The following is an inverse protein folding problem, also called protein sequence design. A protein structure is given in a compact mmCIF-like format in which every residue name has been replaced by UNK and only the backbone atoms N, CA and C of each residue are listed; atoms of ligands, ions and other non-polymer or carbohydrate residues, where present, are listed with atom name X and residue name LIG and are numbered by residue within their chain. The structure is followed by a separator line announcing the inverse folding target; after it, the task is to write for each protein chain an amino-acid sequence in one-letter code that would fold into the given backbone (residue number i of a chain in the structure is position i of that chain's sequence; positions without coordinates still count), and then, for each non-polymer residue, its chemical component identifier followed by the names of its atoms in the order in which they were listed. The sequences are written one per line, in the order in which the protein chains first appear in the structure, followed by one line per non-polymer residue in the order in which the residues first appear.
data_IF_524765077049
#
_entry.id   IF_524765077049
#
_cell.length_a   1.000
_cell.length_b   1.000
_cell.length_c   1.000
_cell.angle_alpha   90.00
_cell.angle_beta   90.00
_cell.angle_gamma   90.00
#
_symmetry.space_group_name_H-M   'P 1'
#
loop_
_entity.id
_entity.type
_entity.pdbx_description
1 polymer ?
#
# COMPACT_ATOMS: atom_id res chain seq x y z
N UNK A 1 -19.86 22.00 36.94
CA UNK A 1 -18.49 22.43 36.82
C UNK A 1 -17.86 23.03 35.95
N UNK A 2 -17.15 24.69 36.19
CA UNK A 2 -17.10 25.25 34.96
C UNK A 2 -15.84 24.89 34.12
N UNK A 3 -16.35 24.83 32.44
CA UNK A 3 -15.03 24.12 31.98
C UNK A 3 -13.92 25.08 31.58
N UNK A 4 -12.79 24.78 32.11
CA UNK A 4 -11.54 26.03 31.82
C UNK A 4 -10.54 25.57 30.74
N UNK A 5 -10.30 26.78 29.85
CA UNK A 5 -9.65 26.93 28.54
C UNK A 5 -8.18 25.63 28.41
N UNK A 6 -7.73 25.71 29.96
CA UNK A 6 -6.46 24.87 30.44
C UNK A 6 -7.20 23.60 30.31
N UNK A 7 -7.93 23.40 30.60
CA UNK A 7 -8.47 21.61 30.35
C UNK A 7 -9.01 20.97 29.42
N UNK A 8 -9.17 22.01 28.68
CA UNK A 8 -9.64 21.69 26.85
C UNK A 8 -8.26 21.86 26.30
N UNK A 9 -7.27 22.36 26.07
CA UNK A 9 -6.28 22.44 26.24
C UNK A 9 -5.04 21.10 26.23
N UNK A 10 -5.52 20.43 27.59
CA UNK A 10 -5.02 19.52 28.05
C UNK A 10 -5.34 18.22 27.72
N UNK A 11 -6.70 18.05 27.56
CA UNK A 11 -8.02 16.99 27.10
C UNK A 11 -7.05 17.01 24.60
N UNK A 12 -6.98 18.01 24.50
CA UNK A 12 -6.80 18.38 22.89
C UNK A 12 -5.33 17.59 22.80
N UNK A 13 -4.30 18.13 23.65
CA UNK A 13 -3.21 17.68 23.71
C UNK A 13 -3.00 15.90 23.89
N UNK A 14 -3.60 15.08 25.07
CA UNK A 14 -3.77 14.09 25.12
C UNK A 14 -4.04 13.07 23.87
N UNK A 15 -5.83 13.93 23.25
CA UNK A 15 -6.24 13.02 22.46
C UNK A 15 -6.28 13.68 20.82
N UNK A 16 -5.47 14.71 20.52
CA UNK A 16 -5.55 14.99 19.05
C UNK A 16 -6.97 15.54 18.76
N UNK A 17 -7.73 15.74 19.64
CA UNK A 17 -8.83 15.79 18.90
C UNK A 17 -9.47 17.73 18.96
N UNK A 18 -10.57 17.74 17.69
CA UNK A 18 -10.73 19.24 17.71
C UNK A 18 -10.87 20.13 18.72
N UNK A 19 -10.73 21.52 18.72
CA UNK A 19 -10.75 22.31 20.01
C UNK A 19 -12.42 21.90 20.66
N UNK A 20 -13.07 22.60 19.97
CA UNK A 20 -14.45 22.55 20.24
C UNK A 20 -15.00 20.80 20.68
N UNK A 21 -14.58 19.82 19.91
CA UNK A 21 -15.17 18.79 20.31
C UNK A 21 -14.50 17.98 21.75
N UNK A 22 -13.16 18.91 21.96
CA UNK A 22 -12.74 18.70 23.67
C UNK A 22 -13.49 19.33 24.74
N UNK A 23 -13.91 20.57 24.10
CA UNK A 23 -15.00 21.38 24.69
C UNK A 23 -16.14 20.34 25.31
N UNK A 24 -16.91 20.23 24.15
CA UNK A 24 -18.22 19.58 24.43
C UNK A 24 -18.03 18.11 24.70
N UNK A 25 -16.79 17.61 24.94
CA UNK A 25 -16.73 16.22 25.45
C UNK A 25 -16.67 16.75 26.78
N UNK A 26 -15.85 17.56 27.30
CA UNK A 26 -16.04 17.88 28.86
C UNK A 26 -17.08 18.65 29.65
N UNK A 27 -17.84 19.27 28.82
CA UNK A 27 -19.23 19.89 28.91
C UNK A 27 -19.93 18.73 29.61
N UNK A 28 -20.58 17.52 28.27
CA UNK A 28 -21.06 16.56 28.63
C UNK A 28 -20.71 15.67 29.62
N UNK A 29 -19.55 15.81 30.01
CA UNK A 29 -18.73 14.59 30.97
C UNK A 29 -18.66 15.24 32.12
N UNK A 30 -18.70 16.54 32.51
CA UNK A 30 -18.45 17.82 33.59
C UNK A 30 -17.48 17.55 34.06
N UNK A 31 -16.39 17.84 33.57
CA UNK A 31 -15.35 17.79 33.36
C UNK A 31 -13.89 16.99 33.55
N UNK A 32 -15.04 15.70 33.90
CA UNK A 32 -13.95 14.30 34.01
C UNK A 32 -13.45 14.38 32.73
N UNK A 33 -11.58 14.27 33.22
CA UNK A 33 -10.91 13.50 32.29
C UNK A 33 -11.39 12.51 31.16
N UNK A 34 -10.88 11.55 32.49
CA UNK A 34 -10.98 10.20 31.39
C UNK A 34 -12.64 9.51 31.14
N UNK A 35 -13.79 10.08 31.41
CA UNK A 35 -15.12 9.99 30.78
C UNK A 35 -15.14 11.07 29.41
N UNK A 36 -14.43 12.30 29.50
CA UNK A 36 -14.28 13.13 28.13
C UNK A 36 -13.33 12.05 26.85
N UNK A 37 -12.33 11.28 27.29
CA UNK A 37 -11.19 11.02 26.74
C UNK A 37 -12.40 9.62 26.15
N UNK A 38 -13.16 8.81 26.50
CA UNK A 38 -14.09 7.83 26.55
C UNK A 38 -14.96 8.17 25.50
N UNK A 39 -15.88 9.46 25.65
CA UNK A 39 -16.69 10.20 24.67
C UNK A 39 -16.31 10.78 23.44
N UNK A 40 -15.09 10.86 23.69
CA UNK A 40 -14.20 11.15 22.49
C UNK A 40 -13.88 10.24 21.56
N UNK A 41 -13.79 9.04 22.24
CA UNK A 41 -12.85 7.94 21.16
C UNK A 41 -14.56 7.43 20.44
N UNK A 42 -16.01 6.93 21.58
CA UNK A 42 -17.36 6.88 20.96
C UNK A 42 -17.99 8.07 20.02
N UNK A 43 -16.97 9.25 19.89
CA UNK A 43 -17.25 10.07 18.81
C UNK A 43 -17.13 9.82 17.65
N UNK A 44 -15.45 9.07 17.97
CA UNK A 44 -14.28 8.50 16.58
C UNK A 44 -14.95 7.86 15.77
N UNK A 45 -15.53 6.63 16.35
CA UNK A 45 -16.02 5.29 16.12
C UNK A 45 -17.03 5.86 14.98
N UNK A 46 -18.22 6.60 15.93
CA UNK A 46 -19.25 6.82 14.93
C UNK A 46 -18.77 8.03 13.52
N UNK A 47 -17.82 8.99 14.23
CA UNK A 47 -17.70 9.93 13.08
C UNK A 47 -16.87 9.07 11.67
N UNK A 48 -15.73 7.91 12.16
CA UNK A 48 -15.02 7.36 11.34
C UNK A 48 -16.63 6.32 10.21
N UNK A 49 -17.44 5.28 10.91
CA UNK A 49 -18.59 4.91 10.82
C UNK A 49 -19.19 5.46 9.24
N UNK A 50 -19.60 7.20 9.87
CA UNK A 50 -20.28 8.26 8.95
C UNK A 50 -19.43 8.40 7.38
N UNK A 51 -18.35 7.88 7.40
CA UNK A 51 -16.98 8.24 6.08
C UNK A 51 -16.56 6.95 5.58
N UNK A 52 -17.53 5.86 6.19
CA UNK A 52 -17.17 4.13 5.62
C UNK A 52 -17.33 3.94 4.08
N UNK A 53 -18.51 4.92 3.98
CA UNK A 53 -18.65 4.77 2.29
C UNK A 53 -18.42 5.20 1.36
N UNK A 54 -16.85 6.34 2.03
CA UNK A 54 -16.36 7.27 0.98
C UNK A 54 -15.24 6.60 0.23
N UNK A 55 -15.04 6.96 -1.44
CA UNK A 55 -13.74 6.46 -1.68
C UNK A 55 -12.31 7.12 -1.13
N UNK A 56 -11.91 6.30 -0.70
CA UNK A 56 -9.98 6.52 -0.46
C UNK A 56 -8.85 5.83 -0.89
N UNK A 57 -8.86 6.62 -2.24
CA UNK A 57 -8.25 6.39 -3.45
C UNK A 57 -6.43 6.54 -3.55
N UNK A 58 -6.33 7.57 -2.44
CA UNK A 58 -5.22 8.30 -2.70
C UNK A 58 -4.42 7.00 -0.93
N UNK A 59 -3.12 8.01 -0.37
CA UNK A 59 -2.83 7.70 0.36
C UNK A 59 -1.42 7.10 0.53
N UNK A 60 -0.84 6.26 0.97
CA UNK A 60 0.91 6.09 0.91
C UNK A 60 0.90 4.50 1.16
N UNK A 61 2.46 4.07 0.52
CA UNK A 61 2.45 2.90 1.24
C UNK A 61 4.00 3.23 1.95
N UNK A 62 4.15 2.22 2.78
CA UNK A 62 5.16 2.29 3.67
C UNK A 62 5.92 0.75 4.01
N UNK A 63 7.37 0.68 4.11
CA UNK A 63 8.32 -0.40 4.28
C UNK A 63 8.83 -0.48 5.57
N UNK A 64 8.59 -1.11 6.10
CA UNK A 64 9.57 -1.16 7.28
C UNK A 64 10.45 -2.93 7.33
N UNK A 65 11.99 -2.66 8.42
CA UNK A 65 12.70 -3.91 8.03
C UNK A 65 12.97 -3.80 9.44
N UNK A 66 13.15 -5.14 10.00
CA UNK A 66 13.71 -5.08 11.99
C UNK A 66 14.44 -6.65 11.51
N UNK A 67 15.57 -6.69 11.10
CA UNK A 67 16.45 -7.91 11.27
C UNK A 67 16.20 -8.62 10.07
N UNK A 68 15.32 -9.64 10.31
CA UNK A 68 14.96 -10.62 9.14
C UNK A 68 13.97 -10.53 9.11
N UNK A 69 13.08 -9.58 9.34
CA UNK A 69 11.61 -9.36 9.10
C UNK A 69 11.10 -8.36 8.52
N UNK A 70 10.72 -8.04 7.55
CA UNK A 70 9.65 -6.76 6.92
C UNK A 70 8.79 -6.92 6.20
N UNK A 71 8.11 -5.51 6.76
CA UNK A 71 6.51 -5.14 6.12
C UNK A 71 6.36 -4.46 5.09
N UNK A 72 5.72 -4.90 3.90
CA UNK A 72 5.21 -3.15 2.94
C UNK A 72 3.13 -3.22 3.56
N UNK A 73 3.25 -2.26 3.56
CA UNK A 73 1.39 -2.24 3.93
C UNK A 73 1.29 -0.74 2.95
N UNK A 74 0.01 -0.40 2.55
CA UNK A 74 -0.68 0.71 1.86
C UNK A 74 -1.87 0.89 3.12
N UNK A 75 -1.43 2.25 3.07
CA UNK A 75 -3.01 3.16 4.08
C UNK A 75 -3.37 4.31 3.22
N UNK A 76 -4.77 4.42 3.07
CA UNK A 76 -5.34 5.19 2.10
C UNK A 76 -6.07 6.04 2.98
N UNK A 77 -6.28 7.43 2.05
CA UNK A 77 -6.76 8.08 2.30
C UNK A 77 -7.81 9.30 0.91
N UNK A 78 -8.93 9.92 1.13
CA UNK A 78 -9.73 10.40 0.24
C UNK A 78 -8.92 11.49 -0.62
N UNK A 79 -8.12 12.08 -0.12
CA UNK A 79 -7.10 12.99 -0.81
C UNK A 79 -5.58 12.49 -0.70
N UNK A 80 -4.98 13.32 -1.70
CA UNK A 80 -3.20 13.01 -1.52
C UNK A 80 -2.25 14.24 -0.49
N UNK A 81 -3.34 15.08 -0.09
CA UNK A 81 -2.45 16.17 1.07
C UNK A 81 -2.36 15.53 2.10
N UNK A 82 -3.38 14.73 2.58
CA UNK A 82 -3.49 13.92 3.61
C UNK A 82 -2.11 12.99 3.59
N UNK A 83 -1.60 12.44 2.38
CA UNK A 83 -0.76 11.50 2.42
C UNK A 83 0.73 11.96 2.76
N UNK A 84 0.92 13.39 2.93
CA UNK A 84 1.72 14.59 3.23
C UNK A 84 1.43 15.39 4.60
N UNK A 85 0.26 14.40 5.38
CA UNK A 85 0.15 14.89 6.81
C UNK A 85 1.27 14.11 7.44
N UNK A 86 1.77 15.03 8.49
CA UNK A 86 2.29 14.21 9.63
C UNK A 86 1.88 12.97 10.12
N UNK A 87 0.61 13.43 11.02
CA UNK A 87 0.03 12.72 11.68
C UNK A 87 -0.68 11.51 10.92
N UNK A 88 -0.99 11.53 9.23
CA UNK A 88 -1.07 10.40 8.73
C UNK A 88 0.17 9.30 8.53
N UNK A 89 1.26 10.23 8.59
CA UNK A 89 2.55 9.35 8.40
C UNK A 89 2.53 8.70 9.70
N UNK A 90 2.64 9.33 10.89
CA UNK A 90 2.89 8.48 12.37
C UNK A 90 1.82 7.39 12.28
N UNK A 91 1.14 7.59 11.88
CA UNK A 91 -0.39 6.33 11.27
C UNK A 91 0.05 5.29 10.97
N UNK A 92 0.62 5.36 10.08
CA UNK A 92 1.24 4.44 9.09
C UNK A 92 2.37 3.74 9.22
N UNK A 93 3.12 4.35 10.30
CA UNK A 93 4.55 4.13 10.94
C UNK A 93 4.31 3.11 11.73
N UNK A 94 3.28 3.35 12.77
CA UNK A 94 3.29 2.83 13.96
C UNK A 94 2.12 1.64 13.41
N UNK A 95 0.85 1.92 12.49
CA UNK A 95 0.54 0.59 11.67
C UNK A 95 1.88 -0.69 11.30
N UNK A 96 2.86 -0.41 10.53
CA UNK A 96 4.17 -1.05 10.39
C UNK A 96 4.46 -1.57 11.23
N UNK A 97 4.74 -0.88 12.01
CA UNK A 97 5.60 -1.83 13.69
C UNK A 97 5.09 -2.66 14.26
N UNK A 98 3.24 -2.32 14.21
CA UNK A 98 2.55 -2.86 14.82
C UNK A 98 2.11 -4.51 14.27
N UNK A 99 2.30 -4.61 13.16
CA UNK A 99 1.99 -6.17 12.09
C UNK A 99 3.01 -6.41 12.03
N UNK A 100 4.20 -5.77 11.99
CA UNK A 100 5.85 -6.39 12.15
C UNK A 100 6.10 -7.42 13.33
N UNK A 101 5.68 -6.81 14.33
CA UNK A 101 5.96 -7.35 15.41
C UNK A 101 4.46 -8.60 15.87
N UNK A 102 3.72 -8.48 15.43
CA UNK A 102 2.49 -8.89 15.86
C UNK A 102 2.12 -10.09 14.65
N UNK A 103 2.43 -9.75 13.40
CA UNK A 103 2.10 -10.54 12.05
C UNK A 103 0.88 -11.20 12.03
N UNK A 104 -0.01 -10.41 11.96
CA UNK A 104 -1.39 -10.60 11.47
C UNK A 104 -1.93 -11.84 10.41
N UNK A 105 -2.53 -11.94 9.56
CA UNK A 105 -2.93 -12.68 8.55
C UNK A 105 -3.30 -12.02 7.47
N UNK A 106 -4.07 -11.14 7.74
CA UNK A 106 -4.52 -9.89 7.09
C UNK A 106 -5.28 -8.76 7.67
N UNK A 107 -5.74 -7.69 7.07
CA UNK A 107 -6.23 -6.10 7.64
C UNK A 107 -7.01 -6.71 8.67
N UNK A 108 -8.13 -7.70 8.38
CA UNK A 108 -9.40 -7.46 9.64
C UNK A 108 -8.39 -8.30 10.38
N UNK A 109 -7.93 -9.30 10.64
CA UNK A 109 -7.30 -9.79 11.67
C UNK A 109 -6.28 -8.51 12.90
N UNK A 110 -5.70 -7.72 11.91
CA UNK A 110 -5.16 -6.75 12.55
C UNK A 110 -6.05 -5.87 12.90
N UNK A 111 -7.47 -4.95 12.50
CA UNK A 111 -7.98 -4.35 12.84
C UNK A 111 -8.27 -4.54 14.41
N UNK A 112 -8.56 -5.97 14.53
CA UNK A 112 -8.90 -6.48 16.26
C UNK A 112 -7.89 -6.45 17.19
N UNK A 113 -6.92 -6.50 16.44
CA UNK A 113 -5.71 -6.41 17.69
C UNK A 113 -5.31 -5.39 18.44
N UNK A 114 -4.94 -5.56 20.04
CA UNK A 114 -4.42 -4.32 20.95
C UNK A 114 -3.02 -3.50 20.12
N UNK A 115 -2.98 -2.81 20.49
CA UNK A 115 -1.45 -1.71 20.26
C UNK A 115 -1.05 -1.40 21.82
N UNK A 116 0.00 -0.97 21.69
CA UNK A 116 0.85 -0.96 23.27
C UNK A 116 -0.03 0.29 23.96
N UNK A 117 -0.72 1.06 23.04
CA UNK A 117 -1.49 1.97 24.24
C UNK A 117 -2.76 1.75 23.97
N UNK A 118 -3.10 -0.06 24.33
CA UNK A 118 -4.43 -0.53 24.78
C UNK A 118 -5.30 -0.55 23.67
N UNK A 119 -5.35 0.45 22.94
CA UNK A 119 -6.54 0.38 21.49
C UNK A 119 -6.38 -0.31 20.93
N UNK A 120 -7.10 -0.78 20.06
CA UNK A 120 -6.94 -2.00 18.97
C UNK A 120 -6.94 -1.36 17.75
N UNK A 121 -6.44 -1.57 16.64
CA UNK A 121 -5.32 -0.96 15.45
C UNK A 121 -6.82 -0.49 14.76
N UNK A 122 -8.58 -0.76 14.46
CA UNK A 122 -9.41 0.21 14.38
C UNK A 122 -9.41 1.19 15.02
N UNK A 123 -9.47 1.53 16.33
CA UNK A 123 -10.06 2.05 17.17
C UNK A 123 -8.74 3.56 16.99
N UNK A 124 -7.67 3.13 17.00
CA UNK A 124 -6.87 3.84 16.31
C UNK A 124 -6.41 4.71 14.97
N UNK A 125 -6.54 3.69 14.24
CA UNK A 125 -7.45 3.94 12.89
C UNK A 125 -8.38 5.70 13.07
N UNK A 126 -10.02 4.96 13.45
CA UNK A 126 -10.70 5.86 13.99
C UNK A 126 -10.30 7.47 14.70
N UNK A 127 -10.20 6.85 15.54
CA UNK A 127 -9.18 8.52 16.38
C UNK A 127 -8.04 9.10 15.51
N UNK A 128 -7.25 8.79 14.25
CA UNK A 128 -7.05 9.64 13.11
C UNK A 128 -8.17 10.27 12.21
N UNK A 129 -9.08 9.19 11.83
CA UNK A 129 -10.18 9.05 10.87
C UNK A 129 -11.05 10.91 11.60
N UNK A 130 -11.12 11.16 13.38
CA UNK A 130 -11.56 11.81 14.10
C UNK A 130 -11.08 13.70 13.77
N UNK A 131 -9.68 12.98 14.04
CA UNK A 131 -8.33 14.23 13.82
C UNK A 131 -8.59 15.24 12.29
N UNK A 132 -8.36 13.96 11.64
CA UNK A 132 -8.03 14.53 10.21
C UNK A 132 -9.20 14.80 9.20
N UNK A 133 -9.96 14.14 9.55
CA UNK A 133 -11.37 14.24 9.31
C UNK A 133 -11.64 13.66 7.25
N UNK A 134 -11.09 12.80 6.85
CA UNK A 134 -11.17 11.93 5.69
C UNK A 134 -11.13 10.01 6.44
N UNK A 135 -12.13 9.87 5.66
CA UNK A 135 -11.33 8.09 5.60
C UNK A 135 -10.27 8.00 5.77
N UNK A 136 -9.82 7.22 6.31
CA UNK A 136 -8.37 6.09 6.59
C UNK A 136 -8.66 4.60 6.28
N UNK A 137 -8.10 3.78 5.44
CA UNK A 137 -8.32 2.27 5.87
C UNK A 137 -6.43 2.28 5.77
N UNK A 138 -6.02 0.64 6.72
CA UNK A 138 -5.18 -0.16 6.46
C UNK A 138 -5.70 -1.10 5.54
N UNK A 139 -5.47 -0.88 3.89
CA UNK A 139 -5.59 -1.80 2.79
C UNK A 139 -5.20 -3.08 2.87
N UNK A 140 -4.11 -3.24 2.97
CA UNK A 140 -3.16 -4.41 2.72
C UNK A 140 -1.93 -3.93 2.82
N UNK A 141 -1.36 -5.44 3.33
CA UNK A 141 -0.28 -5.84 4.19
C UNK A 141 0.46 -7.07 3.10
N UNK A 142 2.14 -6.79 3.32
CA UNK A 142 2.58 -8.36 3.16
C UNK A 142 3.67 -7.96 4.36
N UNK A 143 4.01 -9.33 5.08
CA UNK A 143 5.29 -9.37 5.58
C UNK A 143 6.16 -10.33 4.79
N UNK A 144 7.59 -10.29 4.87
CA UNK A 144 8.52 -10.89 4.51
C UNK A 144 9.32 -11.48 5.33
N UNK A 145 9.82 -12.64 5.45
CA UNK A 145 11.03 -13.31 6.10
C UNK A 145 12.25 -13.70 5.64
N UNK A 146 13.12 -13.38 5.55
CA UNK A 146 14.77 -13.72 5.12
C UNK A 146 15.31 -14.11 6.20
N UNK A 147 16.79 -15.08 5.32
CA UNK A 147 17.53 -15.59 6.36
C UNK A 147 18.57 -14.44 6.69
N UNK A 148 19.57 -14.60 7.23
CA UNK A 148 20.80 -14.22 7.59
C UNK A 148 21.75 -13.58 6.02
N UNK A 149 21.71 -15.01 5.23
CA UNK A 149 22.23 -14.98 3.69
C UNK A 149 21.45 -14.61 2.77
N UNK A 150 20.72 -13.70 3.15
CA UNK A 150 19.54 -12.98 2.39
C UNK A 150 19.52 -11.66 2.32
N UNK A 151 18.56 -10.79 1.84
CA UNK A 151 18.62 -9.16 1.15
C UNK A 151 17.44 -9.07 1.11
N UNK A 152 16.64 -7.85 1.59
CA UNK A 152 16.01 -7.39 1.50
C UNK A 152 16.18 -6.24 0.82
N UNK A 153 15.23 -6.09 -0.64
CA UNK A 153 15.37 -4.92 -1.28
C UNK A 153 13.88 -3.89 -1.31
N UNK A 154 14.03 -3.13 -0.27
CA UNK A 154 13.34 -1.83 -0.05
C UNK A 154 13.07 -0.61 -0.47
N UNK A 155 12.17 -0.29 -1.66
CA UNK A 155 11.96 0.50 -2.34
C UNK A 155 11.04 1.92 -2.48
N UNK A 156 10.60 2.96 -1.87
CA UNK A 156 9.46 3.50 -1.98
C UNK A 156 9.81 4.30 -3.25
N UNK A 157 9.14 4.59 -4.37
CA UNK A 157 8.51 5.81 -5.05
C UNK A 157 8.19 6.86 -5.26
N UNK A 158 8.70 7.85 -5.47
CA UNK A 158 7.38 8.95 -5.72
C UNK A 158 6.78 9.08 -4.18
N UNK A 159 7.50 9.29 -3.31
CA UNK A 159 7.12 9.55 -1.89
C UNK A 159 6.32 8.78 -1.34
N UNK A 160 6.36 7.42 -1.81
CA UNK A 160 5.73 6.24 -1.35
C UNK A 160 4.10 6.22 -2.37
N UNK A 161 4.26 6.57 -3.39
CA UNK A 161 3.50 6.00 -4.22
C UNK A 161 3.22 5.24 -4.62
N UNK A 162 4.19 4.07 -5.32
CA UNK A 162 4.73 3.08 -5.26
C UNK A 162 5.19 2.49 -3.92
N UNK A 163 5.53 1.49 -3.81
CA UNK A 163 6.68 0.61 -2.85
C UNK A 163 6.68 -0.75 -3.06
N UNK A 164 7.97 -1.29 -2.80
CA UNK A 164 8.28 -2.50 -3.63
C UNK A 164 9.07 -3.16 -2.57
N UNK A 165 8.93 -4.38 -2.17
CA UNK A 165 9.91 -5.34 -1.38
C UNK A 165 10.18 -6.21 -1.85
N UNK A 166 11.62 -6.35 -1.91
CA UNK A 166 11.80 -7.59 -2.57
C UNK A 166 12.96 -8.77 -1.09
N UNK A 167 12.72 -9.98 -1.78
CA UNK A 167 13.79 -11.16 -1.06
C UNK A 167 14.35 -11.47 -2.14
N UNK A 168 15.63 -11.34 -1.68
CA UNK A 168 16.76 -12.14 -2.56
C UNK A 168 17.50 -13.30 -1.54
N UNK A 169 17.95 -13.85 -2.49
CA UNK A 169 18.33 -15.29 -1.61
C UNK A 169 19.82 -15.46 -2.39
N UNK A 170 20.79 -15.80 -1.62
CA UNK A 170 21.99 -16.14 -1.97
C UNK A 170 23.05 -14.98 -1.87
N UNK A 171 22.70 -13.80 -1.43
CA UNK A 171 23.60 -12.57 -1.51
C UNK A 171 22.81 -11.80 -0.19
N UNK A 172 23.78 -10.96 0.91
CA UNK A 172 23.62 -10.03 1.63
C UNK A 172 23.90 -8.68 1.30
N UNK A 173 23.83 -8.66 0.20
CA UNK A 173 24.16 -7.10 -0.75
C UNK A 173 22.67 -6.66 -0.98
N UNK A 174 22.16 -5.48 0.59
CA UNK A 174 21.17 -4.79 0.46
C UNK A 174 20.88 -4.00 -1.37
N UNK A 175 21.93 -3.36 -1.84
CA UNK A 175 22.34 -2.66 -2.82
C UNK A 175 21.47 -3.37 -4.24
N UNK A 176 21.80 -4.49 -4.09
CA UNK A 176 21.45 -5.51 -5.61
C UNK A 176 19.95 -6.01 -5.39
N UNK A 177 19.64 -5.93 -4.07
CA UNK A 177 18.01 -6.40 -3.86
C UNK A 177 17.36 -4.89 -4.20
N UNK A 178 17.91 -3.74 -3.55
CA UNK A 178 17.33 -2.58 -3.98
C UNK A 178 17.24 -2.18 -5.19
N UNK A 179 18.04 -2.52 -6.02
CA UNK A 179 18.32 -2.41 -7.28
C UNK A 179 17.32 -3.08 -8.65
N UNK A 180 16.86 -4.52 -7.47
CA UNK A 180 15.41 -5.36 -8.22
C UNK A 180 14.56 -4.64 -7.90
N UNK A 181 14.22 -4.21 -6.81
CA UNK A 181 12.86 -3.78 -6.26
C UNK A 181 12.37 -2.02 -7.19
N UNK A 182 13.62 -1.61 -7.64
CA UNK A 182 13.69 -0.05 -8.38
C UNK A 182 12.55 -1.08 -9.48
N UNK A 183 13.77 -1.39 -10.16
CA UNK A 183 13.14 -2.21 -11.50
C UNK A 183 11.49 -2.44 -11.47
N UNK A 184 11.24 -3.58 -10.42
CA UNK A 184 9.87 -3.77 -10.33
C UNK A 184 8.99 -3.08 -10.47
N UNK A 185 9.31 -1.65 -9.26
CA UNK A 185 8.55 -0.34 -9.26
C UNK A 185 8.47 0.61 -10.62
N UNK A 186 9.29 0.08 -11.47
CA UNK A 186 9.40 0.93 -12.75
C UNK A 186 8.35 0.10 -13.73
N UNK A 187 8.20 -1.25 -14.14
CA UNK A 187 8.31 -2.31 -15.34
C UNK A 187 6.59 -3.13 -14.41
N UNK A 188 6.32 -3.32 -13.01
CA UNK A 188 4.95 -3.90 -12.73
C UNK A 188 5.06 -4.99 -13.04
N UNK A 189 6.16 -6.05 -13.53
CA UNK A 189 5.70 -7.58 -13.44
C UNK A 189 5.06 -8.00 -12.89
N UNK A 190 4.37 -8.94 -13.16
CA UNK A 190 3.15 -10.22 -12.73
C UNK A 190 4.07 -11.21 -12.10
N UNK A 191 4.94 -11.68 -12.58
CA UNK A 191 5.34 -12.86 -11.89
C UNK A 191 7.24 -12.57 -11.52
N UNK A 192 7.67 -13.62 -11.11
CA UNK A 192 9.15 -13.67 -11.37
C UNK A 192 9.89 -14.11 -12.33
N UNK A 193 9.38 -15.65 -12.72
CA UNK A 193 9.70 -16.74 -13.93
C UNK A 193 8.95 -16.99 -14.56
N UNK A 194 9.10 -17.48 -15.97
CA UNK A 194 8.15 -17.91 -16.57
C UNK A 194 7.77 -19.87 -15.94
N UNK A 195 8.08 -19.80 -15.17
CA UNK A 195 7.45 -20.88 -14.06
C UNK A 195 6.28 -20.79 -13.41
N UNK A 196 5.77 -19.54 -13.11
CA UNK A 196 4.94 -19.36 -12.44
C UNK A 196 3.76 -18.94 -12.91
N UNK A 197 3.96 -18.18 -14.33
CA UNK A 197 2.54 -18.71 -15.60
C UNK A 197 2.37 -19.54 -15.70
N UNK A 198 0.51 -19.59 -15.19
CA UNK A 198 0.12 -20.97 -15.67
C UNK A 198 -0.25 -21.28 -17.00
N UNK A 199 -0.52 -22.59 -17.33
CA UNK A 199 -0.13 -23.58 -18.63
C UNK A 199 -1.57 -23.08 -18.96
N UNK A 200 -2.86 -22.96 -18.54
CA UNK A 200 -4.09 -22.22 -18.59
C UNK A 200 -3.32 -20.57 -19.36
N UNK A 201 -3.02 -20.07 -18.53
CA UNK A 201 -2.76 -18.35 -18.94
C UNK A 201 -1.87 -18.25 -20.47
N UNK A 202 -0.94 -19.30 -20.66
CA UNK A 202 0.04 -19.36 -21.61
C UNK A 202 -0.40 -19.78 -22.53
N UNK A 203 -1.36 -20.61 -22.46
CA UNK A 203 -2.30 -21.34 -24.07
C UNK A 203 -3.18 -20.31 -24.43
N UNK A 204 -3.76 -19.50 -23.50
CA UNK A 204 -5.04 -18.23 -23.41
C UNK A 204 -4.44 -17.11 -24.28
N UNK A 205 -2.74 -16.99 -24.20
CA UNK A 205 -2.31 -15.82 -24.88
C UNK A 205 -2.24 -16.43 -26.03
N UNK A 206 -1.58 -17.47 -26.42
CA UNK A 206 -1.07 -18.36 -27.83
C UNK A 206 -2.31 -18.27 -28.32
N UNK A 207 -3.20 -18.87 -27.82
CA UNK A 207 -4.48 -18.53 -29.01
C UNK A 207 -5.26 -17.15 -29.21
N UNK A 208 -5.00 -16.28 -28.75
CA UNK A 208 -5.38 -15.34 -29.14
C UNK A 208 -4.46 -14.56 -30.01
N UNK A 209 -3.02 -14.77 -29.74
CA UNK A 209 -1.62 -14.15 -30.55
C UNK A 209 -1.97 -15.10 -32.17
N UNK A 210 -2.38 -16.47 -32.13
CA UNK A 210 -2.63 -16.97 -33.21
C UNK A 210 -3.34 -16.70 -34.06
N UNK A 211 -5.13 -16.34 -33.53
CA UNK A 211 -6.04 -15.79 -34.25
C UNK A 211 -5.44 -14.18 -34.69
N UNK A 212 -5.03 -13.50 -33.63
CA UNK A 212 -4.38 -12.41 -34.42
C UNK A 212 -3.28 -12.33 -35.80
N UNK A 213 -2.52 -13.25 -35.70
CA UNK A 213 -1.71 -13.47 -37.15
C UNK A 213 -2.35 -14.01 -38.09
N UNK A 214 -3.64 -14.73 -37.97
CA UNK A 214 -4.09 -15.97 -39.10
C UNK A 214 -4.68 -14.42 -39.79
N UNK A 215 -5.61 -13.42 -38.83
CA UNK A 215 -6.33 -12.37 -39.26
C UNK A 215 -5.36 -11.50 -40.28
N UNK A 216 -4.10 -11.37 -39.47
CA UNK A 216 -2.85 -10.67 -40.55
C UNK A 216 -3.11 -11.29 -41.82
N UNK A 217 -3.16 -12.71 -42.46
CA UNK A 217 -3.44 -13.27 -44.11
C UNK A 217 -2.20 -13.84 -43.99
N UNK A 218 -1.41 -13.66 -42.41
CA UNK A 218 -0.19 -14.87 -42.41
C UNK A 218 -0.08 -16.22 -43.34
N UNK A 219 0.43 -16.63 -43.94
CA UNK A 219 0.86 -18.01 -44.06
C UNK A 219 1.24 -19.29 -42.97
N UNK A 220 0.16 -20.46 -42.73
CA UNK A 220 0.45 -21.24 -41.15
C UNK A 220 1.80 -21.47 -40.47
N UNK A 221 3.07 -22.04 -41.42
CA UNK A 221 3.74 -21.81 -41.15
C UNK A 221 4.71 -20.78 -40.60
N UNK A 222 4.24 -19.59 -40.90
CA UNK A 222 4.39 -17.97 -40.62
C UNK A 222 3.99 -17.70 -39.18
N UNK A 223 2.90 -17.85 -39.05
CA UNK A 223 2.01 -17.60 -37.82
C UNK A 223 2.55 -18.58 -36.88
N UNK A 224 3.14 -19.86 -36.86
CA UNK A 224 3.63 -20.40 -35.53
C UNK A 224 5.24 -20.01 -35.34
N UNK A 225 6.15 -19.47 -35.98
CA UNK A 225 7.12 -18.82 -35.46
C UNK A 225 6.70 -17.12 -35.10
N UNK A 226 5.80 -16.46 -35.66
CA UNK A 226 5.22 -15.44 -34.91
C UNK A 226 4.58 -15.06 -33.65
N UNK A 227 3.75 -16.73 -33.72
CA UNK A 227 3.03 -16.66 -32.49
C UNK A 227 4.43 -16.62 -31.51
N UNK A 228 5.24 -17.89 -31.51
CA UNK A 228 6.47 -17.91 -30.45
C UNK A 228 7.10 -16.57 -30.06
N UNK A 229 7.46 -15.81 -31.35
CA UNK A 229 8.36 -14.61 -30.80
C UNK A 229 6.95 -13.88 -30.11
N UNK A 230 5.93 -13.63 -30.35
CA UNK A 230 5.07 -13.12 -29.65
C UNK A 230 4.53 -13.06 -28.10
N UNK A 231 5.03 -14.19 -28.12
CA UNK A 231 4.86 -14.94 -26.83
C UNK A 231 5.99 -15.11 -26.07
N UNK A 232 7.29 -15.13 -26.45
CA UNK A 232 8.31 -14.66 -25.60
C UNK A 232 8.14 -12.88 -25.80
N UNK A 233 7.40 -12.46 -25.93
CA UNK A 233 7.49 -10.87 -25.71
C UNK A 233 6.54 -10.71 -25.02
N UNK A 234 5.69 -11.53 -24.86
CA UNK A 234 4.21 -11.97 -23.57
C UNK A 234 5.34 -11.69 -22.38
N UNK A 235 6.15 -12.87 -22.37
CA UNK A 235 6.86 -13.13 -20.86
C UNK A 235 7.36 -11.88 -20.52
N UNK A 236 8.69 -11.29 -21.72
CA UNK A 236 8.93 -10.29 -21.37
C UNK A 236 8.39 -9.16 -20.42
N UNK A 237 6.96 -9.10 -21.06
CA UNK A 237 6.54 -7.96 -20.29
C UNK A 237 5.93 -8.23 -18.68
N UNK A 238 5.74 -9.92 -18.83
CA UNK A 238 5.02 -9.88 -17.49
C UNK A 238 5.72 -10.59 -16.39
N UNK A 239 7.38 -11.23 -16.83
CA UNK A 239 8.29 -12.26 -16.46
C UNK A 239 9.26 -10.99 -15.78
N UNK A 240 9.57 -11.20 -14.43
CA UNK A 240 10.35 -9.94 -13.88
C UNK A 240 12.31 -10.83 -14.43
N UNK A 241 12.16 -12.11 -14.63
CA UNK A 241 13.70 -12.52 -14.97
C UNK A 241 13.59 -12.31 -16.50
N UNK A 242 13.11 -12.13 -17.19
CA UNK A 242 12.58 -11.85 -18.49
C UNK A 242 13.08 -10.80 -19.39
N UNK A 243 12.73 -9.74 -18.31
CA UNK A 243 12.86 -8.21 -18.67
C UNK A 243 14.42 -7.67 -18.63
N UNK A 244 14.30 -6.60 -19.62
CA UNK A 244 15.92 -5.87 -19.82
C UNK A 244 15.64 -5.41 -18.20
N UNK A 245 17.11 -5.07 -17.82
CA UNK A 245 17.46 -4.43 -16.84
C UNK A 245 17.25 -3.02 -16.93
N UNK A 246 16.51 -2.15 -16.11
CA UNK A 246 16.29 -0.84 -16.32
C UNK A 246 17.47 -0.02 -15.96
N UNK A 247 18.34 -0.17 -15.25
CA UNK A 247 19.51 0.35 -14.84
C UNK A 247 20.71 0.01 -15.66
N UNK A 248 20.23 -0.79 -16.55
CA UNK A 248 21.70 -1.52 -17.34
C UNK A 248 20.94 -2.26 -18.60
N UNK A 249 20.33 -1.56 -19.73
CA UNK A 249 19.76 -2.43 -20.19
C UNK A 249 20.46 -3.20 -21.69
N UNK A 250 22.26 -3.04 -21.31
CA UNK A 250 22.86 -4.35 -21.74
C UNK A 250 22.35 -5.79 -21.75
N UNK A 251 21.29 -6.00 -20.23
CA UNK A 251 21.33 -7.08 -19.72
C UNK A 251 20.10 -7.77 -19.42
N UNK A 252 19.55 -8.96 -19.21
CA UNK A 252 18.55 -9.09 -18.49
C UNK A 252 18.35 -8.91 -16.79
N UNK A 253 17.06 -8.80 -15.94
CA UNK A 253 17.61 -8.72 -14.58
C UNK A 253 17.67 -10.35 -14.37
N UNK A 254 17.74 -11.31 -14.86
CA UNK A 254 18.39 -12.61 -14.61
C UNK A 254 19.46 -12.66 -15.12
N UNK A 255 20.29 -12.02 -15.47
CA UNK A 255 22.00 -12.00 -15.92
C UNK A 255 22.68 -11.25 -14.76
N UNK A 256 21.46 -10.03 -14.18
CA UNK A 256 22.17 -8.73 -12.74
C UNK A 256 22.19 -9.37 -12.22
N UNK A 257 20.80 -10.51 -11.48
CA UNK A 257 20.90 -11.44 -10.03
C UNK A 257 22.45 -12.32 -10.26
N UNK A 258 22.23 -13.00 -11.21
CA UNK A 258 22.96 -14.58 -11.42
C UNK A 258 24.54 -13.99 -11.46
N UNK A 259 24.87 -12.46 -11.54
CA UNK A 259 26.36 -12.20 -11.82
C UNK A 259 26.61 -11.40 -9.97
N UNK A 260 25.53 -11.52 -9.58
CA UNK A 260 25.91 -11.41 -8.14
C UNK A 260 25.52 -12.67 -6.88
N UNK A 261 25.61 -13.79 -7.56
CA UNK A 261 25.19 -15.22 -6.73
C UNK A 261 23.75 -15.10 -6.07
N UNK A 262 23.10 -14.15 -6.80
CA UNK A 262 21.68 -13.63 -5.91
C UNK A 262 20.52 -14.69 -6.93
N UNK A 263 19.30 -15.35 -5.88
CA UNK A 263 17.84 -15.34 -6.84
C UNK A 263 16.73 -14.77 -6.41
N UNK A 264 15.93 -14.38 -7.19
CA UNK A 264 14.85 -13.43 -6.70
C UNK A 264 13.87 -14.65 -5.69
N UNK A 265 13.36 -14.59 -4.76
CA UNK A 265 12.58 -15.38 -3.37
C UNK A 265 11.40 -14.56 -3.73
N UNK A 266 10.93 -13.72 -3.65
CA UNK A 266 9.53 -12.81 -3.84
C UNK A 266 9.87 -11.56 -3.82
N UNK A 267 8.49 -11.03 -4.90
CA UNK A 267 8.53 -9.83 -4.33
C UNK A 267 6.94 -8.66 -4.22
N UNK A 268 6.66 -8.07 -2.97
CA UNK A 268 5.42 -7.62 -2.92
C UNK A 268 5.49 -5.91 -4.23
N UNK A 269 5.13 -5.37 -4.79
CA UNK A 269 4.47 -4.12 -5.50
C UNK A 269 3.37 -3.78 -4.90
N UNK A 270 3.02 -2.97 -4.01
CA UNK A 270 2.13 -1.68 -4.37
C UNK A 270 2.17 -0.71 -4.96
N UNK A 271 0.80 -0.14 -5.63
CA UNK A 271 0.70 1.24 -6.14
C UNK A 271 -0.50 1.46 -4.77
N UNK A 272 -0.33 2.58 -4.75
CA UNK A 272 -1.40 3.76 -4.21
C UNK A 272 -3.00 3.63 -4.58
N UNK A 273 -3.83 2.88 -4.29
CA UNK A 273 -5.39 3.20 -4.78
C UNK A 273 -5.57 2.34 -6.23
N UNK A 274 -4.10 1.17 -6.28
CA UNK A 274 -4.57 0.33 -7.86
C UNK A 274 -5.99 -0.54 -7.65
N UNK A 275 -6.63 -0.35 -8.39
CA UNK A 275 -7.90 -1.21 -8.38
C UNK A 275 -9.49 -0.32 -8.48
N UNK A 276 -8.61 0.63 -7.37
CA UNK A 276 -9.83 1.76 -6.61
C UNK A 276 -10.09 2.72 -7.78
N UNK A 277 -11.54 2.65 -8.39
CA UNK A 277 -12.28 3.84 -9.25
C UNK A 277 -12.19 5.31 -8.38
N UNK A 278 -11.46 5.97 -8.89
CA UNK A 278 -10.91 7.84 -8.16
C UNK A 278 -12.24 8.06 -8.46
N UNK A 279 -13.14 8.80 -7.47
CA UNK A 279 -14.19 9.83 -7.80
C UNK A 279 -13.77 10.83 -8.49
N UNK A 280 -14.09 11.40 -9.46
CA UNK A 280 -14.52 12.44 -10.61
C UNK A 280 -15.17 13.47 -10.46
N UNK A 281 -14.83 14.39 -9.40
CA UNK A 281 -15.69 15.41 -9.13
C UNK A 281 -15.55 16.45 -9.89
N UNK A 282 -16.87 16.86 -10.65
CA UNK A 282 -16.89 18.01 -11.15
C UNK A 282 -17.06 19.32 -10.58
N UNK A 283 -15.61 20.20 -10.36
CA UNK A 283 -16.00 21.16 -9.45
C UNK A 283 -16.51 21.99 -9.74
N UNK A 284 -16.95 22.50 -11.09
CA UNK A 284 -17.98 23.42 -11.53
C UNK A 284 -19.68 23.12 -10.96
N UNK A 285 -19.63 21.69 -11.27
CA UNK A 285 -21.16 21.30 -10.75
C UNK A 285 -21.39 20.90 -9.33
N UNK A 286 -20.27 21.20 -8.41
CA UNK A 286 -20.11 21.54 -7.32
C UNK A 286 -20.09 22.83 -6.48
N UNK A 287 -19.83 23.77 -7.29
CA UNK A 287 -19.69 25.32 -7.05
C UNK A 287 -21.63 25.62 -7.66
N UNK A 288 -22.03 24.83 -8.77
CA UNK A 288 -23.00 25.37 -9.24
C UNK A 288 -24.31 24.78 -8.07
N UNK A 289 -24.14 23.76 -7.53
CA UNK A 289 -25.29 22.82 -6.47
C UNK A 289 -24.78 23.55 -5.30
N UNK A 290 -23.39 24.48 -4.76
CA UNK A 290 -23.80 25.07 -3.25
C UNK A 290 -24.48 26.62 -3.75
N UNK A 291 -24.12 27.00 -4.39
CA UNK A 291 -24.73 28.30 -5.29
C UNK A 291 -26.51 28.29 -5.67
N UNK A 292 -26.97 27.02 -4.96
CA UNK A 292 -28.50 26.51 -5.55
C UNK A 292 -29.48 26.17 -4.45
N UNK A 293 -28.93 26.16 -2.96
CA UNK A 293 -28.83 25.84 -1.88
C UNK A 293 -29.26 27.04 -1.10
#
# INVERSE_FOLDING_TARGET
MAITAQMVKELREKTGAGMMDCKKALTETNGDMEQAIDFLREKGIAKAAKKSDRIAAEGLTYIETQGNEAVILEVNSETDFVAKNEGFQKLTKELAAHILANKPADAAEAATQKMENGATVEEHINSAIATIGEKLSLRRFAVATKTDADAFGAYLHAGGRIGVLTVLSGTTEEAVAKDVAMHIAAINPKYISRDQVSAEETEREREVLTQQALNEGKPEKIVAKMVEGRLGKFFEDICLLDQTFVKNPDQKVRQFVESKGATVESFVRFEVGEGIEKRQDNFAEEVMNQVKK
#
